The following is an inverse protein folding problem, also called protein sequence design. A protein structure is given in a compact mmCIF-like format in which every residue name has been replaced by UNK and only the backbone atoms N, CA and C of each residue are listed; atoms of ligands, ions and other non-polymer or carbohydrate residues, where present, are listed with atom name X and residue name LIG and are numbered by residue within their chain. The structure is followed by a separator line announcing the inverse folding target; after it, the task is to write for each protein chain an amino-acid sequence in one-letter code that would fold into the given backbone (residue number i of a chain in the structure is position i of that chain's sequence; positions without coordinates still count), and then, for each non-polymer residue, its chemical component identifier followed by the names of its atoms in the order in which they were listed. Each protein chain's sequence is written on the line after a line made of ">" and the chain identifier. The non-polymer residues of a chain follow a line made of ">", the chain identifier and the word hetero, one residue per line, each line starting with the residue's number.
data_IF_853863288719
#
_entry.id   IF_853863288719
#
_cell.length_a   1.000
_cell.length_b   1.000
_cell.length_c   1.000
_cell.angle_alpha   90.00
_cell.angle_beta   90.00
_cell.angle_gamma   90.00
#
_symmetry.space_group_name_H-M   'P 1'
#
loop_
_entity.id
_entity.type
_entity.pdbx_description
1 polymer ?
#
# COMPACT_ATOMS: atom_id res chain seq x y z
N UNK A 1 -8.69 -26.31 0.35
CA UNK A 1 -7.81 -25.56 -1.02
C UNK A 1 -8.69 -24.07 -0.92
N UNK A 2 -7.83 -23.09 -1.54
CA UNK A 2 -8.45 -21.54 -1.77
C UNK A 2 -8.67 -21.27 -3.21
N UNK A 3 -9.24 -20.84 -3.22
CA UNK A 3 -9.56 -20.06 -4.65
C UNK A 3 -8.58 -18.60 -4.72
N UNK A 4 -8.51 -18.02 -4.46
CA UNK A 4 -7.24 -16.68 -4.18
C UNK A 4 -6.76 -17.02 -2.98
N UNK A 5 -5.10 -16.52 -3.27
CA UNK A 5 -4.29 -16.11 -2.37
C UNK A 5 -3.71 -14.67 -2.44
N UNK A 6 -3.74 -13.93 -1.77
CA UNK A 6 -3.14 -12.79 -1.80
C UNK A 6 -2.13 -12.70 -0.88
N UNK A 7 -0.89 -11.92 -2.13
CA UNK A 7 0.30 -11.82 -1.54
C UNK A 7 0.83 -10.72 -0.67
N UNK A 8 0.84 -10.74 0.46
CA UNK A 8 0.98 -9.24 1.38
C UNK A 8 -0.30 -8.62 2.19
N UNK A 9 -0.64 -8.29 3.23
CA UNK A 9 -2.17 -7.87 3.65
C UNK A 9 -1.33 -6.02 4.03
N UNK A 10 -0.86 -5.30 2.85
CA UNK A 10 -0.76 -4.44 2.96
C UNK A 10 -2.14 -3.68 2.35
N UNK A 11 -1.87 -1.95 2.27
CA UNK A 11 -2.99 -1.30 1.63
C UNK A 11 -4.09 -2.09 0.75
N UNK A 12 -3.57 -2.04 -0.54
CA UNK A 12 -4.53 -3.02 -1.43
C UNK A 12 -5.04 -4.52 -0.95
N UNK A 13 -4.43 -4.82 -0.29
CA UNK A 13 -4.51 -6.62 0.08
C UNK A 13 -5.05 -6.74 0.90
N UNK A 14 -5.55 -5.87 1.80
CA UNK A 14 -6.50 -5.76 2.87
C UNK A 14 -7.63 -5.19 2.11
N UNK A 15 -7.99 -4.03 1.43
CA UNK A 15 -8.56 -4.32 0.27
C UNK A 15 -10.12 -5.45 -0.26
N UNK A 16 -8.34 -6.20 -0.73
CA UNK A 16 -8.92 -7.09 -1.95
C UNK A 16 -9.41 -8.52 -0.99
N UNK A 17 -8.82 -8.75 0.22
CA UNK A 17 -8.92 -9.57 1.04
C UNK A 17 -10.86 -9.57 1.16
N UNK A 18 -10.69 -8.31 2.01
CA UNK A 18 -12.18 -7.81 1.98
C UNK A 18 -13.61 -8.50 1.44
N UNK A 19 -12.77 -7.61 -0.16
CA UNK A 19 -14.08 -7.60 -0.84
C UNK A 19 -14.36 -9.35 -1.58
N UNK A 20 -12.96 -9.53 -1.87
CA UNK A 20 -13.23 -10.74 -2.81
C UNK A 20 -14.12 -11.98 -1.06
N UNK A 21 -13.74 -11.38 0.03
CA UNK A 21 -14.43 -12.58 1.50
C UNK A 21 -15.54 -12.20 1.51
N UNK A 22 -16.15 -11.29 0.89
CA UNK A 22 -17.62 -10.93 1.06
C UNK A 22 -18.91 -12.27 0.87
N UNK A 23 -18.10 -12.57 -0.94
CA UNK A 23 -18.70 -14.01 -1.32
C UNK A 23 -18.54 -14.92 -0.42
N UNK A 24 -19.61 -15.41 -0.16
CA UNK A 24 -19.31 -16.94 0.83
C UNK A 24 -18.98 -18.11 0.57
N UNK A 25 -19.13 -17.97 -1.11
CA UNK A 25 -18.65 -19.25 -1.72
C UNK A 25 -17.11 -19.37 -2.05
N UNK A 26 -16.39 -18.10 -1.48
CA UNK A 26 -15.06 -17.46 -1.83
C UNK A 26 -13.94 -17.84 -0.68
N UNK A 27 -13.31 -18.83 -0.65
CA UNK A 27 -12.34 -19.33 0.03
C UNK A 27 -10.94 -18.50 -0.47
N UNK A 28 -10.62 -17.12 0.78
CA UNK A 28 -9.28 -16.47 -0.10
C UNK A 28 -8.64 -16.41 1.31
N UNK A 29 -7.39 -16.75 0.93
CA UNK A 29 -6.67 -16.91 1.52
C UNK A 29 -5.19 -15.73 1.84
N UNK A 30 -5.04 -14.64 3.02
CA UNK A 30 -4.29 -13.75 3.04
C UNK A 30 -3.08 -14.25 3.47
N UNK A 31 -1.64 -14.25 3.07
CA UNK A 31 0.04 -14.00 3.45
C UNK A 31 0.77 -12.47 3.79
N UNK A 32 0.88 -12.75 5.04
CA UNK A 32 1.74 -11.68 5.38
C UNK A 32 3.01 -12.02 5.50
N UNK A 33 4.16 -11.16 5.15
CA UNK A 33 5.11 -11.33 6.12
C UNK A 33 5.71 -10.74 7.32
N UNK A 34 4.78 -9.87 7.68
CA UNK A 34 5.05 -9.00 9.13
C UNK A 34 4.00 -9.53 10.20
N UNK A 35 4.05 -9.07 11.37
CA UNK A 35 2.95 -9.26 12.38
C UNK A 35 1.99 -8.65 12.63
N UNK A 36 1.51 -8.19 13.48
CA UNK A 36 0.23 -7.38 13.29
C UNK A 36 0.88 -5.59 14.12
N UNK A 37 0.01 -4.83 12.98
CA UNK A 37 1.05 -3.39 13.52
C UNK A 37 1.60 -3.15 14.88
N UNK A 38 2.31 -2.06 15.52
CA UNK A 38 2.20 -2.03 16.88
C UNK A 38 1.13 -0.33 16.83
N UNK A 39 1.12 -0.27 18.31
CA UNK A 39 -0.01 1.18 18.65
C UNK A 39 0.83 2.40 17.96
N UNK A 40 1.77 2.12 17.84
CA UNK A 40 2.73 2.98 17.16
C UNK A 40 1.83 3.42 15.61
N UNK A 41 1.18 2.56 15.18
CA UNK A 41 0.75 3.08 13.54
C UNK A 41 -0.79 3.29 14.35
N UNK A 42 -1.61 3.54 15.18
CA UNK A 42 -2.42 4.15 15.73
C UNK A 42 -2.74 5.75 15.97
N UNK A 43 -1.33 6.35 16.84
CA UNK A 43 -1.13 7.04 16.93
C UNK A 43 0.15 8.36 15.86
N UNK A 44 -1.06 8.89 15.30
CA UNK A 44 -0.96 10.14 14.51
C UNK A 44 0.36 10.55 14.47
N UNK A 45 1.57 11.14 15.56
CA UNK A 45 2.71 11.44 15.52
C UNK A 45 3.63 10.20 15.48
N UNK A 46 3.88 9.42 15.60
CA UNK A 46 4.29 8.33 16.24
C UNK A 46 4.91 7.45 14.59
N UNK A 47 4.44 7.67 13.79
CA UNK A 47 4.79 7.29 12.48
C UNK A 47 5.95 7.31 12.17
N UNK A 48 7.08 8.07 12.32
CA UNK A 48 8.40 8.18 12.34
C UNK A 48 9.52 7.30 12.96
N UNK A 49 8.35 6.58 14.14
CA UNK A 49 9.25 6.06 15.32
C UNK A 49 9.42 4.67 14.75
N UNK A 50 8.75 4.18 14.05
CA UNK A 50 8.43 2.85 13.35
C UNK A 50 9.65 2.38 12.03
N UNK A 51 10.39 3.32 11.94
CA UNK A 51 11.50 2.91 10.96
C UNK A 51 12.76 2.74 11.22
N UNK A 52 13.29 1.63 10.61
CA UNK A 52 14.17 0.79 10.93
C UNK A 52 14.38 -0.19 12.21
N UNK A 53 12.75 -0.33 12.46
CA UNK A 53 12.42 -1.44 13.59
C UNK A 53 11.99 -2.88 12.58
N UNK A 54 11.54 -3.73 13.30
CA UNK A 54 11.07 -4.62 13.53
C UNK A 54 9.98 -4.95 12.03
N UNK A 55 9.25 -4.00 12.16
CA UNK A 55 7.79 -3.78 11.38
C UNK A 55 8.47 -2.45 10.49
N UNK A 56 9.64 -2.38 9.53
CA UNK A 56 9.86 -2.06 8.65
C UNK A 56 11.05 -2.69 7.63
N UNK A 57 10.70 -2.71 6.94
CA UNK A 57 11.64 -3.56 6.10
C UNK A 57 13.03 -2.70 5.67
N UNK A 58 12.76 -1.74 6.00
CA UNK A 58 14.47 -0.88 5.96
C UNK A 58 15.37 -0.73 5.01
N UNK A 59 14.55 -0.26 3.89
CA UNK A 59 15.19 -0.71 2.51
C UNK A 59 16.01 0.25 2.15
N UNK A 60 17.00 0.71 1.07
CA UNK A 60 18.28 1.54 0.78
C UNK A 60 18.48 1.63 -0.60
N UNK A 61 18.34 2.77 -1.45
CA UNK A 61 18.60 2.63 -2.88
C UNK A 61 19.77 2.25 -2.64
N UNK A 62 20.54 2.09 -4.20
CA UNK A 62 21.99 1.70 -4.63
C UNK A 62 22.20 3.73 -4.39
N UNK A 63 23.25 4.16 -4.12
CA UNK A 63 24.19 5.24 -4.40
C UNK A 63 23.51 5.94 -5.56
N UNK A 64 23.11 7.15 -5.41
CA UNK A 64 22.38 7.99 -6.51
C UNK A 64 23.15 8.74 -6.78
N UNK A 65 23.53 9.21 -7.68
CA UNK A 65 24.12 10.09 -8.67
C UNK A 65 23.86 11.75 -8.41
N UNK A 66 22.58 11.63 -8.78
CA UNK A 66 21.78 12.33 -8.59
C UNK A 66 21.32 13.03 -7.34
N UNK A 67 21.85 12.73 -6.44
CA UNK A 67 21.88 12.90 -4.63
C UNK A 67 23.24 13.08 -3.85
N UNK A 68 24.22 13.20 -4.83
CA UNK A 68 25.61 13.19 -3.91
C UNK A 68 26.32 12.03 -4.04
N UNK A 69 25.81 11.10 -4.55
CA UNK A 69 26.15 9.39 -4.03
C UNK A 69 25.62 8.63 -2.84
N UNK A 70 24.43 9.91 -2.52
CA UNK A 70 23.77 8.79 -1.08
C UNK A 70 23.30 7.93 -1.54
N UNK A 71 23.07 6.75 -0.37
CA UNK A 71 21.93 5.91 -0.54
C UNK A 71 20.94 6.24 0.14
N UNK A 72 19.77 6.45 -0.36
CA UNK A 72 18.31 7.39 0.13
C UNK A 72 17.98 5.76 1.09
N UNK A 73 17.51 5.97 2.06
CA UNK A 73 16.51 4.73 3.00
C UNK A 73 15.08 5.55 2.72
N UNK A 74 14.26 4.05 2.43
CA UNK A 74 13.08 3.94 1.57
C UNK A 74 12.08 3.00 2.52
N UNK A 75 11.60 3.40 4.00
CA UNK A 75 10.93 2.76 4.60
C UNK A 75 9.69 2.55 3.99
N UNK A 76 9.31 0.72 4.08
CA UNK A 76 8.16 -0.23 3.85
C UNK A 76 7.82 -0.77 5.15
N UNK A 77 6.14 -1.26 5.25
CA UNK A 77 5.62 -1.47 6.58
C UNK A 77 5.81 -2.80 6.08
N UNK A 78 6.15 -3.72 7.12
CA UNK A 78 6.22 -5.01 7.03
C UNK A 78 5.34 -5.57 8.47
N UNK A 79 4.23 -5.54 8.03
CA UNK A 79 3.09 -5.85 9.10
C UNK A 79 1.67 -5.86 8.66
N UNK A 80 0.76 -6.61 9.06
CA UNK A 80 -0.85 -6.21 8.73
C UNK A 80 -1.15 -4.48 8.78
N UNK A 81 -1.37 -4.32 7.48
CA UNK A 81 -1.52 -2.70 6.93
C UNK A 81 -0.58 -2.35 6.34
N UNK A 82 0.40 -3.14 6.29
CA UNK A 82 1.57 -2.94 5.46
C UNK A 82 2.28 -1.59 5.27
N UNK A 83 2.79 -0.63 4.53
CA UNK A 83 2.81 0.97 4.53
C UNK A 83 1.79 1.80 4.46
N UNK A 84 0.47 1.48 4.12
CA UNK A 84 -0.69 1.88 4.98
C UNK A 84 -0.73 2.03 6.69
N UNK A 85 -0.23 1.02 7.34
CA UNK A 85 0.09 1.27 8.98
C UNK A 85 1.15 1.68 9.01
N UNK A 86 2.16 2.22 8.65
CA UNK A 86 3.36 2.98 8.34
C UNK A 86 3.11 4.66 7.85
N UNK A 87 2.52 5.08 7.21
CA UNK A 87 2.48 6.37 6.85
C UNK A 87 2.08 7.27 7.27
N UNK A 88 2.07 8.39 6.94
CA UNK A 88 1.66 10.15 7.37
C UNK A 88 0.07 9.99 7.58
N UNK A 89 -0.73 9.43 7.43
CA UNK A 89 -1.90 8.72 7.25
C UNK A 89 -2.65 10.20 5.77
N UNK A 90 -1.74 10.98 5.01
CA UNK A 90 -1.91 11.64 4.25
C UNK A 90 -3.00 10.84 3.09
N UNK A 91 -4.45 11.62 2.58
CA UNK A 91 -5.24 11.18 1.51
C UNK A 91 -4.70 12.19 0.55
N UNK A 92 -4.58 11.71 -0.64
CA UNK A 92 -4.65 12.77 -1.68
C UNK A 92 -5.18 11.54 -2.86
N UNK A 93 -6.03 12.06 -3.38
CA UNK A 93 -6.74 11.26 -4.97
C UNK A 93 -5.51 11.46 -6.13
N UNK A 94 -4.82 12.55 -6.29
CA UNK A 94 -4.20 12.93 -7.01
C UNK A 94 -5.23 13.96 -8.66
N UNK A 95 -4.70 14.22 -9.61
CA UNK A 95 -5.13 15.23 -10.31
C UNK A 95 -6.24 14.68 -11.40
N UNK A 96 -7.34 14.91 -12.09
CA UNK A 96 -7.72 14.33 -12.83
C UNK A 96 -6.72 13.71 -14.39
N UNK A 97 -6.11 14.15 -14.33
CA UNK A 97 -4.91 14.31 -15.43
C UNK A 97 -3.98 13.10 -15.60
N UNK A 98 -4.12 12.98 -13.73
CA UNK A 98 -2.60 11.18 -13.71
C UNK A 98 -3.24 10.47 -14.10
N UNK A 99 -4.66 10.47 -13.95
CA UNK A 99 -6.07 8.96 -13.83
C UNK A 99 -5.93 8.84 -15.83
N UNK A 100 -6.59 9.81 -16.45
CA UNK A 100 -6.76 10.43 -17.89
C UNK A 100 -5.28 9.50 -18.95
N UNK A 101 -3.68 10.22 -17.92
CA UNK A 101 -2.80 9.62 -18.67
C UNK A 101 -2.31 8.28 -18.52
N UNK A 102 -2.75 7.80 -17.41
CA UNK A 102 -3.00 6.25 -17.62
C UNK A 102 -3.89 5.59 -18.42
N UNK A 103 -5.02 6.11 -18.75
CA UNK A 103 -5.69 5.33 -19.84
C UNK A 103 -5.49 5.91 -21.32
N UNK A 104 -4.66 7.19 -21.53
CA UNK A 104 -4.07 7.26 -22.74
C UNK A 104 -2.54 6.83 -22.90
N UNK A 105 -1.89 5.81 -21.96
CA UNK A 105 -0.81 4.81 -21.82
C UNK A 105 -1.55 3.45 -22.14
N UNK A 106 -3.09 3.02 -22.00
CA UNK A 106 -3.20 1.76 -22.59
C UNK A 106 -4.02 1.31 -21.57
N UNK A 107 -4.25 2.28 -20.61
CA UNK A 107 -4.89 1.20 -19.14
C UNK A 107 -6.48 1.51 -19.11
N UNK A 108 -7.22 1.03 -20.03
CA UNK A 108 -8.61 1.26 -20.83
C UNK A 108 -9.64 1.18 -19.25
N UNK A 109 -10.67 2.09 -18.68
CA UNK A 109 -10.87 1.53 -17.38
C UNK A 109 -10.17 2.18 -16.33
N UNK A 110 -9.50 3.23 -16.33
CA UNK A 110 -8.43 3.98 -15.45
C UNK A 110 -8.69 5.95 -15.94
N UNK A 111 -9.70 6.06 -16.56
CA UNK A 111 -9.60 7.53 -16.93
C UNK A 111 -10.20 8.26 -15.35
N UNK A 112 -10.49 9.43 -15.01
CA UNK A 112 -10.89 9.88 -14.20
C UNK A 112 -12.22 9.69 -13.85
N UNK A 113 -12.87 9.95 -14.98
CA UNK A 113 -14.17 9.48 -14.69
C UNK A 113 -14.64 8.46 -14.46
N UNK A 114 -13.87 6.75 -14.50
CA UNK A 114 -14.02 5.66 -14.58
C UNK A 114 -13.77 5.61 -13.15
N UNK A 115 -12.63 6.25 -12.33
CA UNK A 115 -12.19 5.79 -11.27
C UNK A 115 -12.81 6.68 -9.62
N UNK A 116 -13.29 7.76 -10.34
CA UNK A 116 -14.21 8.96 -9.39
C UNK A 116 -15.41 8.13 -8.86
N UNK A 117 -16.30 7.30 -9.25
CA UNK A 117 -17.11 6.22 -8.41
C UNK A 117 -16.59 5.68 -7.94
N UNK A 118 -15.22 5.02 -7.59
CA UNK A 118 -14.39 3.92 -6.84
C UNK A 118 -14.16 4.81 -5.48
N UNK A 119 -13.52 6.05 -5.86
CA UNK A 119 -12.79 6.86 -4.94
C UNK A 119 -14.01 7.34 -3.92
N UNK A 120 -15.28 7.45 -4.20
CA UNK A 120 -16.51 7.80 -3.67
C UNK A 120 -17.37 6.57 -2.84
N UNK A 121 -17.32 5.69 -3.27
CA UNK A 121 -17.66 4.27 -2.35
C UNK A 121 -17.11 3.81 -1.48
#
# INVERSE_FOLDING_TARGET
>A
MFDTIIVGAGSAGCVLANRLSADPARKVLLLEAGREAPLASDVPSDWPTMFNTAVDWSYYTEPQAGCRGRRVFWPRGKMIGGSGALNAMIYIRGLPSDYDGWAAMGCPGWAWEDVLPVFRA
#
